data_IF_700340998179
#
_entry.id   IF_700340998179
#
_cell.length_a   1.000
_cell.length_b   1.000
_cell.length_c   1.000
_cell.angle_alpha   90.00
_cell.angle_beta   90.00
_cell.angle_gamma   90.00
#
_symmetry.space_group_name_H-M   'P 1'
#
loop_
_entity.id
_entity.type
_entity.pdbx_description
1 polymer ?
#
# COMPACT_ATOMS: atom_id res chain seq x y z
N UNK A 1 21.11 24.48 -5.16
CA UNK A 1 21.87 23.04 -5.52
C UNK A 1 20.81 22.44 -6.43
N UNK A 2 21.30 21.82 -7.45
CA UNK A 2 20.87 20.67 -8.53
C UNK A 2 20.42 19.80 -8.21
N UNK A 3 18.48 19.80 -8.14
CA UNK A 3 17.71 18.54 -7.78
C UNK A 3 16.99 18.07 -8.99
N UNK A 4 17.32 16.57 -9.23
CA UNK A 4 16.83 16.02 -9.98
C UNK A 4 15.67 14.72 -9.57
N UNK A 5 14.56 15.20 -10.40
CA UNK A 5 13.59 14.11 -9.82
C UNK A 5 13.24 12.87 -11.08
N UNK A 6 13.57 11.63 -11.31
CA UNK A 6 13.76 10.88 -11.81
C UNK A 6 12.65 9.93 -12.38
N UNK A 7 11.58 9.75 -11.54
CA UNK A 7 10.51 9.23 -12.00
C UNK A 7 9.12 9.83 -11.58
N UNK A 8 9.41 11.36 -11.70
CA UNK A 8 8.16 12.20 -11.02
C UNK A 8 6.67 11.61 -11.47
N UNK A 9 6.29 10.93 -12.76
CA UNK A 9 4.98 11.32 -13.41
C UNK A 9 3.92 9.87 -12.24
N UNK A 10 4.61 8.80 -11.38
CA UNK A 10 3.39 8.42 -10.16
C UNK A 10 2.72 9.57 -9.31
N UNK A 11 4.26 10.23 -8.49
CA UNK A 11 3.98 11.24 -8.05
C UNK A 11 2.98 12.83 -8.23
N UNK A 12 2.71 13.08 -9.44
CA UNK A 12 2.21 13.73 -9.99
C UNK A 12 2.60 13.86 -11.54
N UNK A 13 0.91 13.12 -11.85
CA UNK A 13 0.60 13.00 -13.26
C UNK A 13 0.15 14.30 -13.98
N UNK A 14 0.08 15.90 -13.66
CA UNK A 14 0.14 17.59 -13.92
C UNK A 14 -1.09 17.66 -13.31
N UNK A 15 -1.56 17.14 -12.09
CA UNK A 15 -2.69 17.58 -11.50
C UNK A 15 -2.20 18.62 -10.04
N UNK A 16 -0.88 18.60 -9.57
CA UNK A 16 -0.60 18.87 -8.65
C UNK A 16 0.85 20.08 -9.06
N UNK A 17 1.09 20.83 -7.92
CA UNK A 17 2.35 21.68 -8.45
C UNK A 17 3.81 21.21 -8.22
N UNK A 18 4.83 21.11 -8.68
CA UNK A 18 6.35 21.20 -8.28
C UNK A 18 6.63 22.42 -7.48
N UNK A 19 5.77 23.79 -7.52
CA UNK A 19 7.03 25.17 -7.08
C UNK A 19 7.50 24.97 -5.81
N UNK A 20 6.81 24.54 -5.14
CA UNK A 20 7.51 24.55 -3.36
C UNK A 20 9.14 23.61 -3.48
N UNK A 21 8.94 22.27 -4.48
CA UNK A 21 10.10 21.71 -4.28
C UNK A 21 11.54 22.88 -5.49
N UNK A 22 10.90 23.23 -6.63
CA UNK A 22 10.92 24.12 -7.26
C UNK A 22 11.97 25.49 -6.67
N UNK A 23 11.07 25.73 -5.60
CA UNK A 23 11.78 27.04 -4.52
C UNK A 23 13.27 27.02 -4.31
N UNK A 24 13.38 25.53 -3.43
CA UNK A 24 14.57 25.12 -3.15
C UNK A 24 15.87 24.84 -3.79
N UNK A 25 15.83 24.98 -5.34
CA UNK A 25 16.72 24.69 -5.96
C UNK A 25 16.81 24.76 -7.46
N UNK A 26 17.70 24.41 -8.49
CA UNK A 26 17.60 23.90 -10.07
C UNK A 26 17.02 22.66 -10.27
N UNK A 27 15.92 22.51 -10.44
CA UNK A 27 14.80 21.82 -10.42
C UNK A 27 13.94 20.77 -11.98
N UNK A 28 14.67 19.94 -11.76
CA UNK A 28 14.91 18.86 -13.43
C UNK A 28 14.24 17.96 -13.06
N UNK A 29 12.98 17.64 -13.98
CA UNK A 29 12.05 16.70 -13.51
C UNK A 29 12.00 16.04 -14.80
N UNK A 30 12.03 13.98 -14.28
CA UNK A 30 11.85 13.32 -15.63
C UNK A 30 10.30 12.38 -15.06
N UNK A 31 9.46 12.84 -16.05
CA UNK A 31 8.62 11.55 -15.82
C UNK A 31 8.94 10.25 -15.45
N UNK A 32 9.42 9.14 -16.44
CA UNK A 32 10.37 8.16 -16.12
C UNK A 32 11.43 8.15 -16.75
N UNK A 33 12.73 7.28 -16.41
CA UNK A 33 13.94 7.00 -16.33
C UNK A 33 13.89 5.74 -16.38
N UNK A 34 14.33 5.13 -17.48
CA UNK A 34 14.91 3.83 -17.69
C UNK A 34 16.36 3.95 -17.09
N UNK A 35 16.52 1.97 -16.77
CA UNK A 35 18.22 1.77 -16.46
C UNK A 35 19.11 2.56 -16.49
N UNK A 36 19.35 2.39 -17.80
CA UNK A 36 20.39 2.87 -18.45
C UNK A 36 20.95 4.22 -18.22
N UNK A 37 19.59 5.24 -18.18
CA UNK A 37 19.34 6.62 -18.52
C UNK A 37 19.96 7.41 -17.06
N UNK A 38 19.79 6.43 -16.09
CA UNK A 38 19.76 6.96 -14.37
C UNK A 38 21.22 8.14 -14.15
N UNK A 39 22.09 7.58 -14.33
CA UNK A 39 24.04 7.84 -14.43
C UNK A 39 23.78 9.04 -15.35
N UNK A 40 23.37 8.81 -16.41
CA UNK A 40 23.28 10.60 -17.40
C UNK A 40 22.76 11.72 -16.80
N UNK A 41 21.22 11.43 -16.24
CA UNK A 41 20.30 12.06 -15.73
C UNK A 41 20.32 12.62 -14.25
N UNK A 42 21.21 11.97 -13.44
CA UNK A 42 21.78 12.19 -12.14
C UNK A 42 23.18 13.42 -11.55
N UNK A 43 24.09 12.99 -12.83
CA UNK A 43 25.80 12.96 -13.00
C UNK A 43 25.87 14.26 -12.26
N UNK A 44 24.86 14.87 -12.16
CA UNK A 44 25.37 16.97 -11.61
C UNK A 44 24.59 16.57 -10.49
N UNK A 45 23.62 15.74 -10.32
CA UNK A 45 22.68 16.20 -8.93
C UNK A 45 23.32 16.33 -7.82
N UNK A 46 22.97 17.08 -7.27
CA UNK A 46 23.20 17.10 -5.49
C UNK A 46 22.47 16.38 -4.79
N UNK A 47 21.20 16.85 -5.24
CA UNK A 47 19.60 15.60 -4.81
C UNK A 47 19.23 14.88 -5.89
N UNK A 48 18.72 14.30 -5.58
CA UNK A 48 17.73 13.01 -6.52
C UNK A 48 16.63 12.67 -5.77
N UNK A 49 14.98 12.81 -6.48
CA UNK A 49 14.53 12.51 -5.66
C UNK A 49 13.76 11.07 -6.32
N UNK A 50 13.06 10.20 -5.81
CA UNK A 50 12.80 8.84 -6.54
C UNK A 50 11.65 8.13 -6.18
N UNK A 51 10.48 7.67 -6.61
CA UNK A 51 9.66 6.77 -6.21
C UNK A 51 9.63 5.24 -6.69
N UNK A 52 10.01 4.94 -7.86
CA UNK A 52 10.30 3.35 -7.98
C UNK A 52 11.82 3.34 -8.76
N UNK A 53 12.69 4.15 -8.96
CA UNK A 53 13.86 3.94 -9.79
C UNK A 53 15.08 3.33 -9.15
N UNK A 54 15.35 2.07 -8.95
CA UNK A 54 16.58 1.59 -8.66
C UNK A 54 17.70 2.39 -8.19
N UNK A 55 18.14 2.93 -7.18
CA UNK A 55 19.33 3.09 -6.99
C UNK A 55 20.20 2.61 -6.15
N UNK A 56 21.36 1.31 -6.43
CA UNK A 56 22.42 0.83 -6.02
C UNK A 56 23.32 1.16 -6.01
N UNK A 57 24.55 0.59 -5.17
CA UNK A 57 25.55 0.64 -5.00
C UNK A 57 26.37 1.09 -6.60
N UNK A 58 25.98 0.60 -7.49
CA UNK A 58 26.90 0.93 -8.68
C UNK A 58 26.72 2.69 -9.41
N UNK A 59 24.84 2.86 -8.67
CA UNK A 59 25.00 3.98 -9.51
C UNK A 59 25.10 5.07 -8.73
N UNK A 60 25.38 5.17 -7.47
CA UNK A 60 25.75 6.00 -5.87
C UNK A 60 27.37 6.15 -6.79
N UNK A 61 28.10 5.42 -6.77
CA UNK A 61 29.19 5.02 -7.11
C UNK A 61 29.87 6.02 -8.57
N UNK A 62 29.25 6.47 -9.56
CA UNK A 62 28.88 7.25 -10.19
C UNK A 62 28.56 9.04 -10.28
N UNK A 63 27.93 8.85 -9.08
CA UNK A 63 27.66 10.32 -8.82
C UNK A 63 28.21 10.92 -7.58
N UNK A 64 29.24 11.21 -8.03
CA UNK A 64 30.52 12.24 -7.12
C UNK A 64 30.11 13.18 -6.40
N UNK A 65 28.56 13.94 -7.09
CA UNK A 65 28.09 14.87 -6.69
C UNK A 65 27.14 15.04 -5.50
N UNK A 66 26.18 14.11 -5.21
CA UNK A 66 24.84 13.25 -4.61
C UNK A 66 25.47 13.58 -3.46
N UNK A 67 24.48 14.41 -2.43
CA UNK A 67 24.41 14.05 -1.48
C UNK A 67 23.40 14.03 -0.10
N UNK A 68 22.37 13.90 -1.20
CA UNK A 68 20.83 13.52 -0.63
C UNK A 68 20.08 12.75 -2.14
N UNK A 69 19.26 11.59 -0.98
CA UNK A 69 18.35 10.79 -2.04
C UNK A 69 16.95 11.28 -0.99
N UNK A 70 15.68 11.69 -2.08
CA UNK A 70 14.92 11.60 -1.00
C UNK A 70 13.60 10.55 -2.07
N UNK A 71 12.93 9.56 -1.26
CA UNK A 71 12.58 8.55 -1.28
C UNK A 71 10.68 9.17 -1.44
N UNK A 72 9.95 9.19 -2.39
CA UNK A 72 8.57 9.76 -2.89
C UNK A 72 7.70 8.18 -2.38
N UNK A 73 7.83 7.74 -1.09
CA UNK A 73 6.94 6.36 -0.69
C UNK A 73 7.79 6.06 0.72
N UNK A 74 6.44 6.22 1.25
CA UNK A 74 6.93 5.14 2.87
C UNK A 74 8.33 4.22 2.99
N UNK A 75 7.81 2.87 1.89
CA UNK A 75 9.31 2.13 1.11
C UNK A 75 10.01 3.08 1.13
N UNK A 76 11.36 2.12 1.30
CA UNK A 76 12.50 2.68 0.50
C UNK A 76 13.75 1.47 0.18
N UNK A 77 13.14 0.87 -0.09
CA UNK A 77 13.88 -0.21 -0.59
C UNK A 77 14.30 -0.07 -1.96
N UNK A 78 14.13 0.98 -2.63
CA UNK A 78 14.18 1.07 -4.02
C UNK A 78 15.85 1.53 -4.27
N UNK A 79 16.44 1.91 -2.22
CA UNK A 79 18.40 2.68 -2.58
C UNK A 79 18.85 1.69 -1.80
N UNK A 80 20.09 1.75 -1.87
CA UNK A 80 21.01 0.80 -1.47
C UNK A 80 21.42 1.61 0.19
N UNK A 81 21.01 2.03 1.16
CA UNK A 81 20.77 2.47 2.14
C UNK A 81 22.95 2.32 2.91
N UNK A 82 23.13 0.99 2.72
CA UNK A 82 24.14 0.86 3.14
C UNK A 82 25.19 1.68 2.56
N UNK A 83 24.90 1.80 1.38
CA UNK A 83 26.19 2.31 0.28
C UNK A 83 26.11 3.78 0.02
N UNK A 84 24.87 4.21 0.49
CA UNK A 84 24.45 5.76 0.54
C UNK A 84 25.23 6.14 1.42
N UNK A 85 25.24 5.15 2.70
CA UNK A 85 25.69 5.52 4.18
C UNK A 85 26.94 5.41 4.33
N UNK A 86 27.76 4.52 3.34
CA UNK A 86 29.12 4.34 3.36
C UNK A 86 29.23 6.08 2.44
N UNK A 87 28.99 6.27 1.49
CA UNK A 87 29.19 7.72 0.60
C UNK A 87 28.91 8.94 1.14
N UNK A 88 28.59 8.86 2.65
CA UNK A 88 28.09 10.33 3.14
C UNK A 88 26.80 10.77 2.78
N UNK A 89 25.66 10.04 2.11
CA UNK A 89 24.34 10.57 1.29
C UNK A 89 23.47 10.36 2.39
N UNK A 90 22.76 11.66 2.55
CA UNK A 90 21.54 11.77 3.37
C UNK A 90 20.31 10.76 2.48
N UNK A 91 19.69 9.65 3.27
CA UNK A 91 18.31 8.96 2.44
C UNK A 91 17.19 9.33 3.37
N UNK A 92 15.98 10.13 2.87
CA UNK A 92 14.65 10.19 3.53
C UNK A 92 13.84 9.54 2.82
N UNK A 93 12.94 9.32 3.71
CA UNK A 93 11.26 8.87 3.24
C UNK A 93 10.28 9.52 3.75
N UNK A 94 8.97 9.21 3.27
CA UNK A 94 7.92 9.86 3.29
C UNK A 94 7.25 8.84 3.97
N UNK A 95 6.47 9.41 5.39
CA UNK A 95 6.02 8.69 6.53
C UNK A 95 4.60 9.12 6.63
N UNK A 96 3.78 7.74 6.53
CA UNK A 96 2.58 8.58 6.87
C UNK A 96 1.33 8.95 6.25
N UNK A 97 2.46 9.65 5.05
CA UNK A 97 1.06 10.76 4.02
C UNK A 97 0.50 9.80 3.25
N UNK A 98 -0.44 9.00 3.41
CA UNK A 98 -0.98 7.74 2.73
C UNK A 98 -1.99 7.47 3.64
N UNK A 99 -1.95 7.25 5.02
CA UNK A 99 -2.86 6.94 6.09
C UNK A 99 -4.21 7.02 5.71
N UNK A 100 -4.40 7.72 5.37
CA UNK A 100 -5.96 7.99 5.51
C UNK A 100 -6.65 7.19 3.98
N UNK A 101 -5.57 7.37 3.06
CA UNK A 101 -6.11 7.03 1.83
C UNK A 101 -6.05 5.40 1.43
N UNK A 102 -5.02 4.75 2.43
CA UNK A 102 -4.94 3.52 1.95
C UNK A 102 -5.95 2.81 3.57
N UNK A 103 -6.65 3.36 4.06
CA UNK A 103 -7.18 2.55 5.05
C UNK A 103 -8.90 2.92 4.55
N UNK A 104 -8.63 4.31 3.33
CA UNK A 104 -10.38 4.39 2.73
C UNK A 104 -10.01 3.16 1.38
N UNK A 105 -9.06 3.10 1.08
CA UNK A 105 -9.14 1.64 -0.22
C UNK A 105 -9.41 0.25 0.64
N UNK A 106 -8.93 0.37 2.06
CA UNK A 106 -8.84 -1.02 2.62
C UNK A 106 -10.68 -1.34 2.95
N UNK A 107 -11.70 -0.39 2.99
CA UNK A 107 -12.68 -0.31 3.14
C UNK A 107 -13.86 -0.35 1.83
N UNK A 108 -12.72 0.18 0.74
CA UNK A 108 -13.37 -0.22 -0.27
C UNK A 108 -13.39 -1.30 -1.15
N UNK A 109 -12.34 -2.42 -0.97
CA UNK A 109 -12.06 -3.39 -0.98
C UNK A 109 -13.21 -4.47 -0.18
N UNK A 110 -13.49 -4.07 1.10
CA UNK A 110 -14.15 -4.46 2.11
C UNK A 110 -15.76 -3.79 1.36
N UNK A 111 -16.29 -3.18 1.34
CA UNK A 111 -17.63 -2.88 1.17
C UNK A 111 -17.71 -3.24 -0.38
N UNK A 112 -16.93 -3.56 -1.66
CA UNK A 112 -17.07 -4.10 -2.78
C UNK A 112 -17.45 -5.66 -2.72
N UNK A 113 -16.89 -5.88 -1.67
CA UNK A 113 -17.28 -7.61 -1.70
C UNK A 113 -17.88 -8.05 -1.21
N UNK A 114 -18.71 -7.22 -0.03
CA UNK A 114 -19.80 -7.30 0.69
C UNK A 114 -21.12 -7.09 -0.07
N UNK A 115 -21.04 -5.96 -0.98
CA UNK A 115 -22.47 -5.05 -1.25
C UNK A 115 -22.01 -5.35 -2.93
N UNK A 116 -20.95 -5.06 -3.71
CA UNK A 116 -21.14 -5.62 -5.21
C UNK A 116 -21.53 -4.86 -5.84
N UNK A 117 -21.19 -3.53 -5.44
CA UNK A 117 -21.97 -1.90 -6.18
C UNK A 117 -21.94 -1.98 -7.55
N UNK A 118 -20.51 -2.04 -7.74
CA UNK A 118 -20.35 -2.28 -9.36
C UNK A 118 -20.35 -2.83 -10.24
N UNK A 119 -20.94 -4.39 -9.51
CA UNK A 119 -21.92 -5.36 -10.25
C UNK A 119 -22.84 -5.55 -10.73
N UNK A 120 -23.64 -4.51 -9.68
CA UNK A 120 -25.01 -4.44 -9.68
C UNK A 120 -25.07 -3.04 -10.57
N UNK A 121 -24.30 -2.26 -10.56
CA UNK A 121 -24.49 -1.15 -11.49
C UNK A 121 -24.18 -1.21 -12.75
N UNK A 122 -23.09 -2.57 -13.17
CA UNK A 122 -23.01 -3.10 -14.31
C UNK A 122 -24.58 -3.85 -15.02
N UNK A 123 -24.55 -4.73 -14.19
CA UNK A 123 -26.11 -5.20 -14.40
C UNK A 123 -27.51 -4.55 -14.51
N UNK A 124 -27.33 -2.95 -14.33
CA UNK A 124 -27.92 -2.20 -14.46
C UNK A 124 -28.16 -1.86 -15.68
N UNK A 125 -26.67 -1.33 -15.99
CA UNK A 125 -26.97 -0.84 -17.60
C UNK A 125 -27.36 -1.45 -18.80
N UNK A 126 -26.71 -2.80 -17.95
CA UNK A 126 -27.58 -3.53 -19.20
C UNK A 126 -28.61 -4.20 -19.10
N UNK A 127 -29.83 -3.34 -18.52
CA UNK A 127 -31.10 -3.44 -18.02
C UNK A 127 -31.50 -4.47 -17.45
N UNK A 128 -30.61 -5.19 -16.57
CA UNK A 128 -31.24 -5.95 -15.92
C UNK A 128 -32.45 -5.69 -15.12
N UNK A 129 -32.19 -4.56 -14.25
CA UNK A 129 -33.43 -4.65 -13.19
C UNK A 129 -34.38 -3.72 -13.53
N UNK A 130 -34.41 -3.20 -15.15
CA UNK A 130 -35.62 -2.55 -15.86
C UNK A 130 -36.52 -4.24 -16.62
N UNK A 131 -36.01 -5.16 -16.50
CA UNK A 131 -36.57 -6.39 -17.42
C UNK A 131 -36.71 -7.33 -16.09
N UNK A 132 -36.74 -7.05 -14.56
CA UNK A 132 -36.45 -7.85 -13.73
C UNK A 132 -38.31 -7.53 -13.34
N UNK A 133 -39.11 -8.60 -13.32
CA UNK A 133 -40.14 -8.88 -12.51
C UNK A 133 -40.85 -8.31 -10.98
N UNK A 134 -39.94 -8.07 -10.86
CA UNK A 134 -39.66 -7.82 -9.11
C UNK A 134 -39.00 -6.57 -8.69
N UNK A 135 -39.18 -5.69 -7.82
CA UNK A 135 -39.08 -4.26 -7.53
C UNK A 135 -37.51 -4.11 -7.38
N UNK A 136 -36.90 -5.54 -6.81
CA UNK A 136 -35.20 -5.95 -6.58
C UNK A 136 -34.64 -6.91 -7.11
N UNK A 137 -33.67 -7.40 -7.05
CA UNK A 137 -32.70 -8.25 -7.45
C UNK A 137 -31.61 -8.60 -6.94
N UNK A 138 -30.98 -9.74 -6.21
CA UNK A 138 -29.78 -10.59 -5.92
C UNK A 138 -29.22 -11.58 -6.82
N UNK A 139 -28.14 -11.65 -7.03
CA UNK A 139 -27.69 -12.95 -7.70
C UNK A 139 -26.17 -13.03 -7.16
N UNK A 140 -25.51 -12.45 -6.04
CA UNK A 140 -24.58 -12.91 -5.72
C UNK A 140 -24.89 -12.59 -3.69
N UNK A 141 -24.58 -13.14 -2.80
CA UNK A 141 -25.00 -13.23 -1.23
C UNK A 141 -24.33 -11.45 -1.12
N UNK A 142 -25.46 -10.83 -0.05
CA UNK A 142 -24.90 -9.81 0.12
C UNK A 142 -24.57 -9.70 1.64
N UNK A 143 -23.38 -9.47 2.42
CA UNK A 143 -23.12 -9.35 3.73
C UNK A 143 -22.91 -8.38 4.24
N UNK A 144 -23.61 -8.13 5.68
CA UNK A 144 -23.24 -7.27 6.44
C UNK A 144 -22.48 -7.16 7.13
N UNK A 145 -21.24 -6.20 7.60
CA UNK A 145 -20.48 -6.05 8.18
C UNK A 145 -20.46 -5.88 9.99
N UNK A 146 -21.66 -4.99 10.60
CA UNK A 146 -21.93 -5.00 11.51
C UNK A 146 -21.73 -6.37 12.50
N UNK A 147 -21.31 -6.18 13.50
CA UNK A 147 -21.03 -7.34 14.64
C UNK A 147 -20.43 -8.37 13.87
N UNK A 148 -19.80 -8.51 12.79
CA UNK A 148 -19.13 -9.24 11.80
C UNK A 148 -16.92 -8.76 12.85
N UNK A 149 -16.24 -9.65 13.15
CA UNK A 149 -14.47 -9.65 13.13
C UNK A 149 -13.76 -9.16 12.02
N UNK A 150 -13.71 -8.18 12.55
CA UNK A 150 -12.25 -7.88 11.42
C UNK A 150 -10.76 -8.13 12.23
N UNK A 151 -10.29 -8.79 11.97
CA UNK A 151 -8.75 -9.17 12.08
C UNK A 151 -7.44 -8.35 11.66
N UNK A 152 -7.13 -7.40 12.13
CA UNK A 152 -5.83 -6.95 11.66
C UNK A 152 -4.23 -7.29 12.32
N UNK A 153 -3.70 -7.96 10.76
CA UNK A 153 -2.55 -7.80 11.31
C UNK A 153 -1.42 -6.66 10.88
N UNK A 154 -0.94 -6.04 12.28
CA UNK A 154 -0.10 -5.03 12.36
C UNK A 154 -1.04 -3.67 12.73
N UNK A 155 -1.17 -3.15 13.64
CA UNK A 155 -1.49 -2.10 14.28
C UNK A 155 -0.74 -1.10 14.23
N UNK A 156 0.00 -0.65 12.91
CA UNK A 156 0.60 0.94 13.04
C UNK A 156 -0.47 1.80 12.54
N UNK A 157 0.05 3.07 11.83
CA UNK A 157 -0.69 3.97 11.43
C UNK A 157 -2.59 3.44 10.59
N UNK A 158 -1.71 3.29 9.11
CA UNK A 158 -2.75 2.37 8.93
C UNK A 158 -3.93 1.43 10.20
N UNK A 159 -3.54 0.21 10.29
CA UNK A 159 -3.97 -0.90 10.89
C UNK A 159 -4.78 0.03 12.30
N UNK A 160 -4.23 1.41 13.17
CA UNK A 160 -5.50 1.94 13.73
C UNK A 160 -6.49 3.11 13.08
N UNK A 161 -6.29 3.76 11.36
CA UNK A 161 -7.32 4.17 11.30
C UNK A 161 -7.88 2.67 10.62
N UNK A 162 -7.95 2.10 10.30
CA UNK A 162 -9.10 0.96 9.90
C UNK A 162 -9.30 0.29 11.27
N UNK A 163 -8.98 0.28 11.80
CA UNK A 163 -9.46 -0.44 13.21
C UNK A 163 -10.74 0.19 13.54
N UNK A 164 -10.39 1.99 13.67
CA UNK A 164 -11.73 2.92 13.89
C UNK A 164 -12.51 2.24 13.15
N UNK A 165 -12.62 2.94 11.81
CA UNK A 165 -13.42 3.06 11.03
C UNK A 165 -14.22 1.05 11.05
N UNK A 166 -13.32 0.45 11.05
CA UNK A 166 -14.38 -0.83 11.54
C UNK A 166 -14.86 -0.75 12.56
N UNK A 167 -14.58 -0.13 13.71
CA UNK A 167 -15.30 0.21 14.73
C UNK A 167 -16.95 0.92 14.95
N UNK A 168 -16.76 2.18 14.33
CA UNK A 168 -17.54 3.02 13.76
C UNK A 168 -18.92 2.20 13.09
N UNK A 169 -18.68 1.22 11.64
CA UNK A 169 -19.09 0.04 11.76
C UNK A 169 -19.89 -0.94 12.21
N UNK A 170 -19.42 -0.87 13.54
CA UNK A 170 -20.30 -1.91 14.46
C UNK A 170 -19.13 -3.01 14.25
N UNK A 171 -17.95 -3.38 13.99
CA UNK A 171 -17.35 -4.84 14.42
C UNK A 171 -16.76 -4.66 15.16
N UNK A 172 -16.80 -5.92 15.65
CA UNK A 172 -15.81 -6.29 16.88
C UNK A 172 -14.25 -6.19 16.07
N UNK A 173 -12.98 -5.69 17.02
CA UNK A 173 -12.01 -5.91 16.64
C UNK A 173 -10.39 -6.46 17.22
N UNK A 174 -10.21 -7.80 16.33
CA UNK A 174 -8.87 -7.86 17.33
C UNK A 174 -7.77 -7.62 16.42
N UNK A 175 -6.22 -7.90 16.82
CA UNK A 175 -4.93 -7.09 16.28
C UNK A 175 -3.97 -8.15 16.53
N UNK A 176 -2.87 -8.47 15.49
CA UNK A 176 -1.94 -9.15 15.97
C UNK A 176 -1.05 -7.40 15.90
N UNK A 177 -0.41 -7.65 17.16
CA UNK A 177 0.62 -6.08 17.20
C UNK A 177 1.86 -6.37 17.88
N UNK A 178 2.93 -6.14 18.15
CA UNK A 178 3.57 -5.78 18.73
C UNK A 178 3.58 -4.97 20.29
N UNK A 179 2.52 -3.91 20.24
CA UNK A 179 2.19 -3.04 21.16
C UNK A 179 1.89 -3.63 22.45
N UNK A 180 1.97 -3.01 23.16
CA UNK A 180 1.16 -3.77 24.67
C UNK A 180 -0.05 -3.64 25.07
N UNK A 181 -1.20 -4.59 25.60
CA UNK A 181 -2.66 -4.45 25.77
C UNK A 181 -2.90 -3.11 26.08
N UNK A 182 -1.69 -2.54 27.13
CA UNK A 182 -2.37 -1.00 27.37
C UNK A 182 -2.50 0.12 26.71
N UNK A 183 -1.55 -0.14 25.76
CA UNK A 183 -1.03 0.76 24.85
C UNK A 183 -1.99 0.82 23.38
N UNK A 184 -3.48 -0.14 23.50
CA UNK A 184 -3.99 -0.41 21.95
C UNK A 184 -4.99 0.81 22.62
N UNK A 185 -5.64 1.46 21.37
CA UNK A 185 -7.00 2.05 21.14
C UNK A 185 -7.91 1.38 21.42
N UNK A 186 -9.00 2.18 22.40
CA UNK A 186 -10.27 1.05 23.10
C UNK A 186 -11.05 0.50 22.48
N UNK A 187 -11.67 -0.79 22.40
CA UNK A 187 -12.83 -1.33 21.66
C UNK A 187 -11.38 -2.64 21.03
N UNK A 188 -10.31 -2.61 21.06
CA UNK A 188 -9.54 -3.47 20.07
C UNK A 188 -8.85 -4.46 21.11
N UNK A 189 -8.86 -5.54 20.73
CA UNK A 189 -8.57 -6.53 21.45
C UNK A 189 -7.20 -7.51 20.86
N UNK A 190 -6.04 -7.41 21.14
CA UNK A 190 -4.94 -8.15 20.94
C UNK A 190 -5.30 -9.63 21.19
N UNK A 191 -4.49 -10.65 20.03
CA UNK A 191 -4.48 -11.77 19.90
C UNK A 191 -3.49 -12.67 19.72
N UNK A 192 -3.33 -13.81 19.41
CA UNK A 192 -2.03 -14.43 18.53
C UNK A 192 -2.40 -14.53 17.12
N UNK A 193 -1.64 -14.87 15.80
CA UNK A 193 -1.65 -14.94 14.78
C UNK A 193 -2.73 -15.99 14.67
N UNK A 194 -2.49 -17.38 15.40
CA UNK A 194 -3.40 -18.20 15.22
C UNK A 194 -4.81 -17.82 15.76
N UNK A 195 -4.97 -17.16 16.64
CA UNK A 195 -6.19 -16.80 17.34
C UNK A 195 -6.85 -15.58 16.31
N UNK A 196 -6.04 -15.12 15.42
CA UNK A 196 -6.42 -13.92 14.53
C UNK A 196 -7.36 -14.39 13.37
N UNK A 197 -6.87 -16.26 12.87
CA UNK A 197 -7.18 -16.40 11.67
C UNK A 197 -8.26 -17.65 12.67
N UNK A 198 -8.78 -17.65 13.61
CA UNK A 198 -9.96 -18.17 13.92
C UNK A 198 -11.07 -17.71 14.13
N UNK A 199 -10.66 -16.40 14.61
CA UNK A 199 -11.82 -15.45 14.80
C UNK A 199 -12.61 -14.61 13.67
N UNK A 200 -11.16 -14.33 12.66
CA UNK A 200 -11.66 -13.11 11.54
C UNK A 200 -12.80 -13.86 10.99
N UNK A 201 -13.70 -12.65 10.21
CA UNK A 201 -14.78 -12.71 9.21
C UNK A 201 -14.21 -12.10 8.09
N UNK A 202 -13.20 -11.18 8.51
CA UNK A 202 -12.21 -10.59 7.42
C UNK A 202 -10.93 -10.21 8.08
N UNK A 203 -9.94 -10.81 7.63
CA UNK A 203 -8.48 -10.68 7.90
C UNK A 203 -7.82 -8.79 7.04
N UNK A 204 -7.41 -8.34 7.19
CA UNK A 204 -6.68 -7.18 6.99
C UNK A 204 -5.25 -6.81 7.15
N UNK A 205 -4.20 -7.08 6.12
CA UNK A 205 -2.81 -7.03 6.43
C UNK A 205 -2.53 -5.26 6.07
N UNK A 206 -1.64 -5.19 7.68
CA UNK A 206 -0.84 -3.77 7.51
C UNK A 206 -0.01 -4.11 8.18
N UNK A 207 0.89 -5.21 8.02
CA UNK A 207 2.66 -5.51 8.73
C UNK A 207 3.25 -5.06 7.33
N UNK A 208 4.62 -5.00 8.13
CA UNK A 208 5.92 -4.70 7.21
C UNK A 208 6.37 -6.17 6.53
N UNK A 209 6.57 -6.00 4.86
CA UNK A 209 7.12 -7.26 4.65
C UNK A 209 8.52 -7.70 5.07
N UNK A 210 8.90 -8.13 6.09
CA UNK A 210 9.97 -9.10 7.04
C UNK A 210 9.88 -10.63 6.14
N UNK A 211 11.24 -11.17 6.86
CA UNK A 211 11.38 -12.52 6.92
C UNK A 211 10.30 -13.24 7.40
N UNK A 212 9.91 -13.17 8.73
CA UNK A 212 8.74 -14.03 9.01
C UNK A 212 7.46 -13.60 8.66
N UNK A 213 7.28 -12.47 8.05
CA UNK A 213 5.77 -12.18 7.36
C UNK A 213 5.94 -12.49 6.03
N UNK A 214 7.09 -12.99 5.38
CA UNK A 214 6.68 -13.33 4.03
C UNK A 214 5.87 -14.66 3.93
N UNK A 215 5.08 -14.44 2.87
CA UNK A 215 4.00 -15.44 2.63
C UNK A 215 3.16 -16.38 3.91
N UNK A 216 3.32 -15.53 4.74
CA UNK A 216 2.91 -15.48 6.60
C UNK A 216 0.81 -16.22 5.67
N UNK A 217 0.34 -16.05 4.74
CA UNK A 217 -0.67 -16.39 4.27
C UNK A 217 -0.47 -17.10 3.02
N UNK A 218 -0.32 -18.51 3.25
CA UNK A 218 -0.25 -19.65 2.87
C UNK A 218 -1.64 -20.66 2.86
N UNK A 219 -1.52 -21.97 2.03
CA UNK A 219 -2.47 -22.65 2.21
C UNK A 219 -2.95 -22.97 3.65
N UNK A 220 -1.42 -23.68 4.52
CA UNK A 220 -1.54 -24.02 5.20
C UNK A 220 -2.30 -22.86 6.69
N UNK A 221 -1.80 -21.71 6.93
CA UNK A 221 -2.69 -20.37 7.39
C UNK A 221 -4.29 -20.02 6.98
N UNK A 222 -4.64 -19.93 5.73
CA UNK A 222 -5.45 -20.65 5.04
C UNK A 222 -6.81 -21.04 4.94
N UNK A 223 -6.43 -22.62 5.96
CA UNK A 223 -6.99 -23.30 6.32
C UNK A 223 -7.25 -23.32 7.80
N UNK A 224 -7.17 -22.31 8.35
CA UNK A 224 -6.85 -22.20 10.05
C UNK A 224 -7.92 -21.03 10.06
N UNK A 225 -8.12 -20.23 8.76
CA UNK A 225 -9.33 -19.10 9.05
C UNK A 225 -10.54 -20.01 9.02
N UNK A 226 -11.99 -18.99 9.38
CA UNK A 226 -13.21 -19.20 9.10
C UNK A 226 -13.50 -19.69 7.82
N UNK A 227 -14.45 -20.51 7.13
CA UNK A 227 -14.68 -20.88 5.76
C UNK A 227 -15.61 -19.54 5.55
N UNK A 228 -15.26 -19.30 4.31
CA UNK A 228 -15.83 -18.20 3.31
C UNK A 228 -15.11 -16.59 3.87
N UNK A 229 -14.39 -16.56 4.72
CA UNK A 229 -13.71 -15.51 5.52
C UNK A 229 -13.27 -14.21 4.00
N UNK A 230 -12.87 -13.32 4.18
CA UNK A 230 -12.27 -12.31 3.63
C UNK A 230 -10.81 -11.76 3.87
N UNK A 231 -9.99 -11.67 2.95
CA UNK A 231 -9.26 -10.84 2.68
C UNK A 231 -8.85 -10.13 2.55
N UNK A 232 -8.12 -9.20 2.76
CA UNK A 232 -8.06 -7.92 2.25
C UNK A 232 -6.14 -7.27 2.31
N UNK A 233 -5.40 -7.10 1.66
CA UNK A 233 -4.34 -6.97 0.93
C UNK A 233 -4.13 -5.46 0.44
N UNK A 234 -3.54 -4.65 1.57
CA UNK A 234 -3.16 -3.49 0.90
C UNK A 234 -1.69 -3.08 1.79
N UNK A 235 -0.98 -3.97 2.07
CA UNK A 235 0.42 -3.83 2.21
C UNK A 235 1.31 -4.31 1.09
N UNK A 236 1.84 -5.50 1.15
CA UNK A 236 2.72 -6.09 0.33
C UNK A 236 2.40 -7.59 -0.48
N UNK A 237 2.52 -7.59 -1.46
CA UNK A 237 2.13 -8.79 -2.45
C UNK A 237 2.66 -9.55 -1.74
N UNK A 238 3.83 -9.94 -1.29
CA UNK A 238 4.31 -11.18 -0.86
C UNK A 238 4.04 -11.46 0.74
N UNK A 239 3.10 -10.68 1.17
CA UNK A 239 2.77 -11.06 2.41
C UNK A 239 1.75 -12.28 2.06
N UNK A 240 1.31 -12.86 0.99
CA UNK A 240 0.45 -14.36 0.30
C UNK A 240 1.37 -14.64 -0.36
N UNK A 241 1.19 -16.35 -0.30
CA UNK A 241 1.12 -17.21 -1.89
C UNK A 241 0.01 -16.91 -2.69
N UNK A 242 -0.20 -16.25 -3.86
CA UNK A 242 -1.00 -16.28 -4.99
C UNK A 242 -1.42 -17.22 -5.10
N UNK A 243 -1.10 -18.47 -5.45
CA UNK A 243 -1.37 -19.59 -6.02
C UNK A 243 -2.44 -20.23 -4.88
N UNK A 244 -1.86 -20.36 -3.68
CA UNK A 244 -2.81 -20.88 -2.49
C UNK A 244 -4.14 -19.87 -1.98
N UNK A 245 -3.36 -18.31 -2.17
CA UNK A 245 -5.04 -17.65 -1.89
C UNK A 245 -6.08 -18.04 -3.60
N UNK A 246 -5.41 -17.96 -4.75
CA UNK A 246 -6.27 -18.67 -5.74
C UNK A 246 -6.87 -19.88 -5.43
N UNK A 247 -6.39 -21.23 -4.83
CA UNK A 247 -7.08 -21.73 -4.79
C UNK A 247 -7.92 -22.07 -3.29
N UNK A 248 -7.72 -21.72 -2.79
CA UNK A 248 -8.55 -21.48 -1.57
C UNK A 248 -9.84 -20.41 -2.06
N UNK A 249 -9.53 -19.68 -3.27
CA UNK A 249 -10.65 -18.87 -3.41
C UNK A 249 -11.90 -19.84 -4.66
N UNK A 250 -11.06 -20.41 -5.15
CA UNK A 250 -12.14 -21.38 -5.73
C UNK A 250 -12.47 -22.41 -5.25
N UNK A 251 -12.07 -23.03 -3.97
CA UNK A 251 -12.85 -23.95 -3.33
C UNK A 251 -13.77 -23.69 -2.23
N UNK A 252 -14.08 -22.14 -1.89
CA UNK A 252 -14.26 -21.59 -1.36
C UNK A 252 -13.56 -21.46 0.55
N UNK A 253 -12.87 -21.77 0.36
CA UNK A 253 -12.49 -21.32 2.02
C UNK A 253 -12.21 -20.37 2.19
N UNK A 254 -12.05 -19.29 1.21
CA UNK A 254 -11.90 -17.98 1.19
C UNK A 254 -13.04 -17.15 0.10
N UNK A 255 -13.86 -16.29 0.64
CA UNK A 255 -14.96 -16.03 0.75
C UNK A 255 -14.52 -14.97 -0.97
N UNK A 256 -13.93 -14.26 -0.24
CA UNK A 256 -13.16 -13.16 -1.26
C UNK A 256 -11.91 -12.67 -1.02
N UNK A 257 -11.21 -12.27 -2.05
CA UNK A 257 -9.99 -11.38 -1.60
C UNK A 257 -10.04 -9.85 -2.33
N UNK A 258 -9.75 -9.32 -1.50
CA UNK A 258 -9.44 -7.86 -1.86
C UNK A 258 -8.05 -6.86 -1.70
N UNK A 259 -7.40 -6.71 -2.81
CA UNK A 259 -6.16 -6.40 -2.71
C UNK A 259 -5.73 -4.88 -3.96
N UNK A 260 -4.50 -4.15 -3.36
CA UNK A 260 -3.89 -3.12 -3.49
C UNK A 260 -2.70 -3.75 -4.60
N UNK A 261 -2.25 -4.91 -3.95
CA UNK A 261 -0.46 -4.98 -3.98
C UNK A 261 -0.51 -6.57 -4.66
N UNK A 262 0.45 -6.86 -5.61
CA UNK A 262 0.87 -8.56 -6.11
C UNK A 262 2.11 -8.66 -5.79
N UNK A 263 2.41 -9.73 -5.87
CA UNK A 263 3.93 -10.63 -5.78
C UNK A 263 5.04 -9.86 -6.20
N UNK A 264 4.60 -9.61 -7.87
CA UNK A 264 5.45 -8.92 -8.80
C UNK A 264 4.67 -7.65 -9.31
N UNK A 265 4.93 -6.60 -9.67
CA UNK A 265 4.12 -5.38 -10.31
C UNK A 265 5.36 -4.58 -10.66
N UNK A 266 4.35 -4.79 -12.00
CA UNK A 266 3.41 -4.82 -12.54
C UNK A 266 3.53 -6.51 -13.00
N UNK A 267 2.24 -7.31 -12.28
CA UNK A 267 1.81 -8.79 -12.45
C UNK A 267 1.87 -9.47 -13.77
N UNK A 268 2.24 -10.86 -13.84
CA UNK A 268 1.87 -11.36 -15.32
C UNK A 268 0.60 -11.45 -15.75
N UNK A 269 -0.20 -11.38 -16.63
CA UNK A 269 -1.26 -11.61 -17.26
C UNK A 269 -2.38 -13.04 -17.20
N UNK A 270 -1.25 -13.62 -16.59
CA UNK A 270 -1.24 -15.24 -16.60
C UNK A 270 -1.86 -15.68 -14.68
N UNK A 271 -1.33 -14.80 -13.77
CA UNK A 271 -1.82 -14.36 -12.60
C UNK A 271 -2.95 -14.96 -12.13
N UNK A 272 -2.81 -16.18 -11.41
CA UNK A 272 -3.46 -17.00 -11.10
C UNK A 272 -4.71 -16.44 -10.43
N UNK A 273 -4.76 -15.18 -10.02
CA UNK A 273 -5.69 -14.29 -8.89
C UNK A 273 -6.75 -13.58 -9.93
N UNK A 274 -6.03 -13.44 -10.85
CA UNK A 274 -7.40 -12.66 -12.41
C UNK A 274 -8.26 -13.75 -12.82
N UNK A 275 -8.20 -14.96 -12.69
CA UNK A 275 -9.08 -15.87 -13.40
C UNK A 275 -10.33 -15.63 -12.30
N UNK A 276 -9.95 -15.82 -11.01
CA UNK A 276 -10.91 -15.82 -9.74
C UNK A 276 -11.93 -14.56 -9.63
N UNK A 277 -13.46 -14.98 -9.96
CA UNK A 277 -14.39 -13.63 -9.72
C UNK A 277 -14.54 -13.08 -8.72
N UNK A 278 -13.69 -13.54 -7.66
CA UNK A 278 -14.70 -13.23 -5.98
C UNK A 278 -12.77 -12.52 -5.80
N UNK A 279 -11.91 -12.53 -6.71
CA UNK A 279 -10.49 -11.31 -6.27
C UNK A 279 -10.82 -9.93 -6.96
N UNK A 280 -10.48 -9.08 -6.34
CA UNK A 280 -10.68 -7.33 -6.74
C UNK A 280 -9.27 -6.91 -6.45
N UNK A 281 -8.72 -6.76 -7.67
CA UNK A 281 -7.12 -6.41 -7.64
C UNK A 281 -7.09 -4.89 -8.03
N UNK A 282 -6.36 -3.92 -7.26
CA UNK A 282 -6.90 -2.71 -7.88
C UNK A 282 -4.60 -2.19 -8.12
N UNK A 283 -4.37 -1.77 -8.93
CA UNK A 283 -3.06 -1.65 -8.75
C UNK A 283 -1.89 -1.05 -8.66
N UNK A 284 -1.60 -1.08 -7.45
CA UNK A 284 -1.40 -0.25 -6.22
C UNK A 284 -1.28 1.69 -5.91
N UNK A 285 -2.76 1.78 -6.11
CA UNK A 285 -3.17 2.85 -5.82
C UNK A 285 -3.68 3.69 -4.70
N UNK A 286 -3.74 2.61 -3.76
CA UNK A 286 -4.17 3.13 -2.74
C UNK A 286 -3.84 3.94 -1.81
N UNK A 287 -2.48 4.88 -2.38
CA UNK A 287 -1.58 5.94 -1.59
C UNK A 287 -2.27 6.89 -2.55
N UNK A 288 -2.65 6.98 -3.68
CA UNK A 288 -2.46 7.82 -4.87
C UNK A 288 -3.57 8.99 -4.94
N UNK A 289 -4.64 8.78 -4.29
CA UNK A 289 -5.31 10.34 -4.42
C UNK A 289 -4.70 11.58 -4.39
N UNK A 290 -5.05 12.59 -4.69
CA UNK A 290 -4.67 13.59 -5.06
C UNK A 290 -4.32 14.24 -3.41
N UNK A 291 -4.88 14.36 -2.57
CA UNK A 291 -4.93 14.79 -0.94
C UNK A 291 -3.84 14.37 -0.50
N UNK A 292 -3.63 12.77 -0.62
CA UNK A 292 -2.04 12.03 -0.08
C UNK A 292 -1.59 12.45 -0.82
N UNK A 293 -1.05 13.02 -2.19
CA UNK A 293 0.13 13.13 -3.69
C UNK A 293 0.72 14.52 -3.07
N UNK A 294 -0.46 15.41 -2.65
CA UNK A 294 0.02 16.90 -2.09
C UNK A 294 0.35 16.41 -0.55
N UNK A 295 0.03 15.82 0.35
CA UNK A 295 1.03 15.54 1.36
C UNK A 295 2.58 15.46 1.21
N UNK A 296 2.63 14.38 0.40
CA UNK A 296 3.45 13.05 -0.07
C UNK A 296 4.60 14.74 -0.39
N UNK A 297 4.46 15.45 -1.74
CA UNK A 297 4.65 16.19 -1.81
C UNK A 297 5.43 17.62 -1.51
N UNK A 298 4.25 17.84 -0.15
CA UNK A 298 4.93 18.92 0.94
C UNK A 298 6.10 18.26 1.84
N UNK A 299 5.55 16.85 2.44
CA UNK A 299 6.58 16.82 3.15
C UNK A 299 8.00 16.29 2.84
N UNK A 300 7.86 16.14 1.03
CA UNK A 300 9.29 15.79 0.15
C UNK A 300 10.18 17.67 0.58
N UNK A 301 9.22 18.77 0.00
CA UNK A 301 9.98 19.42 0.21
C UNK A 301 10.19 19.61 1.49
N UNK A 302 9.62 20.12 2.29
CA UNK A 302 10.64 20.27 4.11
C UNK A 302 11.60 19.12 4.51
N UNK A 303 11.45 18.05 4.29
CA UNK A 303 12.86 17.54 3.74
C UNK A 303 14.22 17.94 3.40
N UNK A 304 13.53 18.59 2.20
CA UNK A 304 15.09 18.63 1.15
C UNK A 304 15.19 20.09 2.14
N UNK A 305 14.39 21.12 2.31
CA UNK A 305 14.88 22.53 3.06
C UNK A 305 15.46 21.83 4.76
N UNK A 306 14.57 20.92 5.33
CA UNK A 306 15.37 20.63 6.63
C UNK A 306 16.66 19.76 6.06
N UNK A 307 17.15 19.63 5.37
CA UNK A 307 18.62 18.83 4.97
C UNK A 307 19.24 19.75 4.55
N UNK A 308 19.04 20.97 3.62
CA UNK A 308 19.75 22.04 2.98
C UNK A 308 20.01 23.29 4.49
N UNK A 309 19.18 23.23 5.42
CA UNK A 309 19.27 24.18 7.17
C UNK A 309 20.40 23.06 7.57
N UNK A 310 20.70 21.97 7.75
CA UNK A 310 21.80 21.02 7.91
C UNK A 310 21.20 20.48 9.11
N UNK A 311 19.74 20.34 9.09
CA UNK A 311 18.99 19.57 10.02
C UNK A 311 18.19 18.68 9.37
N UNK A 312 18.47 17.22 8.86
CA UNK A 312 17.56 16.26 7.90
C UNK A 312 16.57 16.10 8.90
N UNK A 313 15.65 15.99 8.11
CA UNK A 313 14.46 14.72 8.90
C UNK A 313 13.80 13.19 8.42
N UNK A 314 13.07 12.76 9.12
CA UNK A 314 12.96 11.28 7.90
C UNK A 314 14.27 10.67 7.51
N UNK A 315 15.72 10.35 8.33
CA UNK A 315 16.41 9.66 7.62
C UNK A 315 16.06 8.42 7.82
N UNK A 316 16.74 7.75 7.21
CA UNK A 316 16.36 6.42 6.76
C UNK A 316 17.24 5.44 7.03
N UNK A 317 18.82 6.02 6.84
CA UNK A 317 20.10 5.96 7.19
C UNK A 317 21.19 6.35 8.11
N UNK A 318 20.87 6.78 9.36
CA UNK A 318 21.47 7.47 10.48
C UNK A 318 22.94 7.03 10.72
#
# INVERSE_FOLDING_TARGET
MKIVELDGYAANPGDLSWETIQALGEFQLYDRTAPKDIVNRAKDAEIILVNKVNITKEIIEQLPKLKYIGVLATGYNVVDIEAAKTHGIVVTNIPAYSTDSVAQMTFAHILNLTNRVEHYAQLNREGKWSRNPDFCYWNTPLLEISGKTLGIVGLGNIGCKVAKIARDFGMDVFALTSKNSADLPEGIQKTTLEGLFAVSDILSLHCPLTADTFEMINKATLNKMKKGALLINTGRGQLINEADVAEALENGQLGGYGADVMCAEPPSEDNPLFAQPNAFITPHIAWATKEARARLLAICADNIKAFIEGHPQNVVNP
#
